data_IF_957702341669
#
_entry.id   IF_957702341669
#
_cell.length_a   1.000
_cell.length_b   1.000
_cell.length_c   1.000
_cell.angle_alpha   90.00
_cell.angle_beta   90.00
_cell.angle_gamma   90.00
#
_symmetry.space_group_name_H-M   'P 1'
#
loop_
_entity.id
_entity.type
_entity.pdbx_description
1 polymer ?
#
# COMPACT_ATOMS: atom_id res chain seq x y z
N UNK A 1 -22.06 -14.49 -12.60
CA UNK A 1 -21.28 -13.77 -13.05
C UNK A 1 -19.79 -13.85 -12.51
N UNK A 2 -19.93 -12.48 -11.18
CA UNK A 2 -19.07 -12.36 -10.15
C UNK A 2 -18.38 -13.66 -9.22
N UNK A 3 -19.36 -14.26 -8.83
CA UNK A 3 -18.64 -16.12 -8.26
C UNK A 3 -17.80 -16.81 -9.34
N UNK A 4 -18.69 -16.98 -10.29
CA UNK A 4 -17.48 -17.85 -11.67
C UNK A 4 -16.52 -17.30 -11.55
N UNK A 5 -16.27 -15.96 -11.87
CA UNK A 5 -14.65 -15.25 -11.93
C UNK A 5 -13.88 -15.19 -10.94
N UNK A 6 -14.25 -15.22 -9.41
CA UNK A 6 -13.42 -15.47 -8.52
C UNK A 6 -13.10 -16.84 -8.78
N UNK A 7 -13.94 -18.06 -8.80
CA UNK A 7 -13.24 -19.42 -9.17
C UNK A 7 -12.61 -19.33 -10.33
N UNK A 8 -12.86 -19.12 -11.20
CA UNK A 8 -11.80 -19.74 -12.14
C UNK A 8 -10.44 -18.68 -12.10
N UNK A 9 -10.50 -17.19 -11.25
CA UNK A 9 -9.01 -16.86 -10.65
C UNK A 9 -8.27 -17.30 -9.94
N UNK A 10 -9.29 -18.24 -8.72
CA UNK A 10 -8.11 -19.28 -7.84
C UNK A 10 -8.16 -20.49 -8.83
N UNK A 11 -8.23 -21.03 -9.44
CA UNK A 11 -8.48 -22.20 -10.17
C UNK A 11 -6.55 -21.76 -11.02
N UNK A 12 -6.06 -20.66 -11.35
CA UNK A 12 -4.81 -20.43 -11.59
C UNK A 12 -4.11 -20.81 -10.08
N UNK A 13 -4.66 -20.02 -9.15
CA UNK A 13 -3.96 -19.69 -7.73
C UNK A 13 -3.89 -21.25 -6.99
N UNK A 14 -4.50 -22.22 -7.04
CA UNK A 14 -4.56 -23.53 -6.38
C UNK A 14 -3.70 -24.58 -7.61
N UNK A 15 -3.79 -24.49 -9.10
CA UNK A 15 -2.92 -25.08 -9.67
C UNK A 15 -1.52 -25.06 -9.39
N UNK A 16 -1.29 -23.91 -9.00
CA UNK A 16 0.29 -23.26 -8.99
C UNK A 16 0.93 -23.68 -7.39
N UNK A 17 -0.53 -24.46 -6.80
CA UNK A 17 0.08 -24.86 -5.70
C UNK A 17 0.72 -26.10 -5.19
N UNK A 18 1.94 -26.24 -4.88
CA UNK A 18 2.52 -27.65 -5.22
C UNK A 18 2.06 -28.72 -4.20
N UNK A 19 1.29 -28.42 -3.30
CA UNK A 19 0.42 -29.53 -2.71
C UNK A 19 -0.96 -30.22 -2.64
N UNK A 20 -1.13 -29.10 -4.24
CA UNK A 20 -2.49 -29.62 -4.91
C UNK A 20 -2.42 -30.67 -5.99
N UNK A 21 -3.87 -31.67 -5.79
CA UNK A 21 -3.62 -33.02 -6.59
C UNK A 21 -3.48 -32.32 -8.06
N UNK A 22 -3.58 -31.41 -8.18
CA UNK A 22 -3.72 -31.00 -10.10
C UNK A 22 -2.58 -29.79 -10.44
N UNK A 23 -1.49 -29.86 -9.55
CA UNK A 23 -0.61 -29.24 -9.36
C UNK A 23 0.29 -29.83 -10.78
N UNK A 24 0.18 -28.44 -12.19
CA UNK A 24 1.16 -28.73 -13.29
C UNK A 24 1.97 -27.54 -13.32
N UNK A 25 3.41 -27.60 -12.87
CA UNK A 25 4.48 -26.40 -13.19
C UNK A 25 4.06 -25.72 -14.36
N UNK A 26 4.32 -27.16 -15.76
CA UNK A 26 4.15 -25.78 -16.77
C UNK A 26 2.56 -25.61 -17.40
N UNK A 27 1.54 -25.58 -16.30
CA UNK A 27 0.17 -25.05 -16.48
C UNK A 27 0.12 -23.36 -16.31
N UNK A 28 1.04 -23.90 -14.65
CA UNK A 28 1.43 -22.71 -14.22
C UNK A 28 2.01 -21.30 -14.85
N UNK A 29 3.13 -22.40 -15.47
CA UNK A 29 4.33 -20.90 -16.32
C UNK A 29 3.53 -20.56 -17.38
N UNK A 30 2.28 -21.24 -18.02
CA UNK A 30 1.70 -20.61 -19.53
C UNK A 30 1.14 -19.68 -19.59
N UNK A 31 0.09 -19.72 -18.16
CA UNK A 31 -0.88 -18.68 -17.91
C UNK A 31 -0.01 -17.40 -17.75
N UNK A 32 0.70 -17.09 -17.23
CA UNK A 32 0.98 -15.80 -17.00
C UNK A 32 2.03 -15.40 -18.76
N UNK A 33 2.64 -16.42 -18.93
CA UNK A 33 3.38 -16.31 -20.47
C UNK A 33 2.62 -16.11 -21.43
N UNK A 34 1.37 -16.45 -21.74
CA UNK A 34 0.21 -16.14 -22.86
C UNK A 34 -0.38 -14.63 -22.21
N UNK A 35 -0.74 -14.01 -21.09
CA UNK A 35 -0.45 -12.81 -20.60
C UNK A 35 0.38 -12.03 -20.99
N UNK A 36 1.68 -12.49 -20.96
CA UNK A 36 2.74 -11.80 -21.31
C UNK A 36 2.59 -11.13 -22.61
N UNK A 37 2.50 -12.78 -23.59
CA UNK A 37 2.13 -12.56 -24.99
C UNK A 37 1.12 -11.42 -25.86
N UNK A 38 -0.20 -11.86 -24.89
CA UNK A 38 -1.03 -11.02 -25.18
C UNK A 38 -0.79 -9.12 -25.25
N UNK A 39 0.20 -8.76 -23.90
CA UNK A 39 0.17 -7.68 -23.52
C UNK A 39 1.45 -7.02 -24.46
N UNK A 40 2.28 -7.73 -24.92
CA UNK A 40 3.62 -7.50 -26.08
C UNK A 40 3.04 -7.35 -27.47
N UNK A 41 1.78 -8.04 -27.66
CA UNK A 41 1.30 -7.74 -28.76
C UNK A 41 0.70 -6.92 -29.00
N UNK A 42 -0.23 -6.31 -28.28
CA UNK A 42 -1.16 -5.38 -28.05
C UNK A 42 -0.17 -3.99 -28.14
N UNK A 43 1.08 -3.72 -27.04
CA UNK A 43 1.84 -3.01 -27.03
C UNK A 43 2.37 -2.93 -28.73
N UNK A 44 2.95 -3.47 -29.45
CA UNK A 44 3.47 -3.45 -30.69
C UNK A 44 1.94 -3.01 -31.89
N UNK A 45 0.66 -3.25 -31.52
CA UNK A 45 0.04 -3.00 -32.13
C UNK A 45 -0.62 -1.28 -32.17
N UNK A 46 -0.65 -1.22 -31.00
CA UNK A 46 -0.51 0.00 -30.80
C UNK A 46 0.11 1.19 -30.74
N UNK A 47 1.60 0.81 -30.74
CA UNK A 47 2.99 1.76 -31.50
C UNK A 47 2.51 1.93 -32.51
N UNK A 48 2.02 0.37 -33.50
CA UNK A 48 2.18 0.59 -35.11
C UNK A 48 0.93 1.48 -35.42
N UNK A 49 -0.04 1.90 -34.77
CA UNK A 49 -0.89 2.63 -35.32
C UNK A 49 -0.80 4.49 -34.58
N UNK A 50 0.35 4.66 -34.26
CA UNK A 50 0.63 5.89 -33.50
C UNK A 50 0.58 5.75 -32.16
N UNK A 51 0.05 4.84 -31.31
CA UNK A 51 -0.52 5.67 -30.11
C UNK A 51 0.40 5.18 -29.28
N UNK A 52 0.65 6.85 -28.42
CA UNK A 52 1.66 6.73 -27.11
C UNK A 52 1.73 5.39 -25.93
N UNK A 53 1.94 4.38 -25.82
CA UNK A 53 1.65 4.02 -24.58
C UNK A 53 2.28 4.48 -23.35
N UNK A 54 1.76 5.10 -21.97
CA UNK A 54 2.36 5.41 -20.98
C UNK A 54 2.79 4.32 -19.97
N UNK A 55 2.50 3.25 -19.55
CA UNK A 55 1.98 2.55 -18.84
C UNK A 55 1.36 1.09 -18.80
N UNK A 56 2.36 -0.02 -18.31
CA UNK A 56 1.75 -1.29 -18.18
C UNK A 56 1.40 -2.24 -17.20
N UNK A 57 0.35 -3.00 -16.71
CA UNK A 57 0.76 -3.83 -15.53
C UNK A 57 0.55 -5.31 -16.02
N UNK A 58 0.37 -6.24 -15.72
CA UNK A 58 0.26 -7.59 -15.68
C UNK A 58 -1.25 -7.88 -16.56
N UNK A 59 -2.16 -7.45 -17.02
CA UNK A 59 -3.29 -7.48 -17.76
C UNK A 59 -3.80 -5.85 -18.45
N UNK A 60 -3.01 -4.83 -18.21
CA UNK A 60 -3.77 -3.52 -18.09
C UNK A 60 -2.40 -2.72 -18.98
N UNK A 61 -3.07 -1.88 -19.86
CA UNK A 61 -2.08 -1.28 -20.85
C UNK A 61 -3.05 0.21 -21.14
N UNK A 62 -1.92 1.36 -20.69
CA UNK A 62 -2.61 2.32 -20.95
C UNK A 62 -2.02 3.80 -21.69
N UNK A 63 -2.31 4.15 -22.84
CA UNK A 63 -2.17 4.80 -23.57
C UNK A 63 -2.88 6.10 -23.94
N UNK A 64 -2.11 7.18 -24.73
CA UNK A 64 -2.99 8.36 -25.16
C UNK A 64 -3.82 8.25 -26.07
N UNK A 65 -4.74 8.62 -26.61
CA UNK A 65 -5.80 8.86 -27.27
C UNK A 65 -6.68 10.02 -27.40
N UNK A 66 -6.80 10.84 -28.18
CA UNK A 66 -7.92 12.16 -28.73
C UNK A 66 -9.04 11.42 -29.23
N UNK A 67 -9.38 9.92 -29.53
CA UNK A 67 -10.41 9.31 -30.42
C UNK A 67 -11.40 9.13 -29.46
N UNK A 68 -12.40 8.99 -30.21
CA UNK A 68 -14.10 9.18 -29.91
C UNK A 68 -14.41 7.53 -28.77
N UNK A 69 -15.09 7.04 -27.85
CA UNK A 69 -14.98 5.84 -27.32
C UNK A 69 -15.45 4.96 -28.23
N UNK A 70 -16.00 5.43 -29.07
CA UNK A 70 -16.76 3.94 -30.16
C UNK A 70 -15.11 3.77 -31.13
N UNK A 71 -14.36 4.89 -31.34
CA UNK A 71 -13.50 4.82 -32.33
C UNK A 71 -12.80 3.53 -31.45
N UNK A 72 -12.57 3.91 -30.07
CA UNK A 72 -11.76 3.19 -29.19
C UNK A 72 -11.83 1.72 -28.94
N UNK A 73 -13.25 2.27 -29.35
CA UNK A 73 -13.78 0.24 -28.81
C UNK A 73 -13.44 -0.40 -30.09
N UNK A 74 -13.88 0.22 -30.76
CA UNK A 74 -13.38 -0.57 -32.00
C UNK A 74 -11.93 -0.64 -32.72
N UNK A 75 -10.87 -0.27 -31.98
CA UNK A 75 -9.69 -0.46 -31.94
C UNK A 75 -9.16 -1.34 -31.42
N UNK A 76 -9.81 -1.72 -29.84
CA UNK A 76 -9.50 -2.40 -28.76
C UNK A 76 -9.99 -4.10 -29.63
N UNK A 77 -11.38 -3.87 -30.48
CA UNK A 77 -11.70 -5.27 -30.44
C UNK A 77 -10.91 -5.43 -31.96
N UNK A 78 -10.47 -4.85 -33.05
CA UNK A 78 -9.97 -5.00 -33.94
C UNK A 78 -7.96 -5.74 -33.82
N UNK A 79 -7.90 -5.08 -32.62
CA UNK A 79 -6.67 -5.59 -31.74
C UNK A 79 -6.84 -7.23 -31.08
N UNK A 80 -7.99 -7.08 -30.13
CA UNK A 80 -8.30 -8.76 -30.07
C UNK A 80 -8.45 -9.96 -30.70
N UNK A 81 -9.38 -8.83 -32.14
CA UNK A 81 -9.39 -10.11 -33.35
C UNK A 81 -8.32 -10.67 -34.04
N UNK A 82 -7.18 -9.87 -33.80
CA UNK A 82 -5.71 -10.49 -34.82
C UNK A 82 -5.31 -10.95 -33.74
N UNK A 83 -4.81 -10.91 -32.42
CA UNK A 83 -4.79 -12.28 -31.30
C UNK A 83 -5.35 -13.02 -31.33
N UNK A 84 -6.33 -12.95 -31.36
CA UNK A 84 -7.03 -14.50 -31.52
C UNK A 84 -7.14 -15.33 -32.70
N UNK A 85 -6.78 -14.54 -34.19
CA UNK A 85 -6.33 -14.89 -35.29
C UNK A 85 -5.13 -15.69 -35.38
N UNK A 86 -3.95 -14.71 -34.72
CA UNK A 86 -2.51 -15.50 -34.48
C UNK A 86 -2.70 -16.44 -33.39
N UNK A 87 -3.35 -16.73 -32.71
CA UNK A 87 -3.82 -17.29 -31.92
C UNK A 87 -4.08 -18.82 -32.02
N UNK A 88 -4.82 -18.50 -33.05
CA UNK A 88 -6.10 -19.82 -34.22
C UNK A 88 -4.99 -20.59 -35.19
N UNK A 89 -4.21 -19.58 -35.64
CA UNK A 89 -3.04 -20.08 -36.77
C UNK A 89 -2.05 -20.60 -36.14
N UNK A 90 -1.47 -19.83 -35.20
CA UNK A 90 -0.22 -20.27 -34.83
C UNK A 90 0.02 -21.46 -33.80
N UNK A 91 -1.07 -21.25 -32.39
CA UNK A 91 -1.20 -22.11 -31.67
C UNK A 91 -2.11 -22.73 -31.59
N UNK A 92 -3.13 -23.23 -32.70
CA UNK A 92 -4.34 -23.96 -32.94
C UNK A 92 -5.21 -23.97 -31.83
N UNK A 93 -5.41 -22.96 -31.35
CA UNK A 93 -6.51 -22.57 -30.38
C UNK A 93 -8.34 -22.59 -31.41
N UNK A 94 -8.29 -23.49 -30.34
CA UNK A 94 -9.67 -23.90 -30.78
C UNK A 94 -10.92 -22.97 -30.62
N UNK A 95 -11.15 -21.86 -29.88
CA UNK A 95 -11.73 -20.76 -29.48
C UNK A 95 -10.83 -19.36 -29.53
N UNK A 96 -11.68 -18.48 -29.34
CA UNK A 96 -10.76 -17.16 -28.64
C UNK A 96 -10.33 -17.43 -27.50
N UNK A 97 -8.70 -16.62 -27.29
CA UNK A 97 -8.16 -16.49 -25.98
C UNK A 97 -7.81 -15.04 -25.65
N UNK A 98 -8.48 -14.49 -26.41
CA UNK A 98 -7.73 -12.83 -25.57
C UNK A 98 -9.55 -12.23 -25.77
N UNK A 99 -9.59 -11.32 -25.71
CA UNK A 99 -10.70 -10.71 -24.80
C UNK A 99 -10.18 -9.21 -24.26
N UNK A 100 -9.84 -8.50 -25.14
CA UNK A 100 -9.57 -6.61 -24.39
C UNK A 100 -10.87 -6.50 -24.63
N UNK A 101 -11.11 -5.10 -23.64
CA UNK A 101 -11.90 -4.36 -23.17
C UNK A 101 -11.09 -2.52 -22.60
N UNK A 102 -12.27 -1.91 -23.66
CA UNK A 102 -12.05 -0.38 -22.76
C UNK A 102 -12.85 -0.39 -21.34
N UNK A 103 -11.73 -0.09 -20.76
CA UNK A 103 -12.09 -0.24 -19.07
C UNK A 103 -12.40 1.08 -18.56
N UNK A 104 -11.60 2.46 -18.76
CA UNK A 104 -11.66 3.58 -18.48
C UNK A 104 -11.24 4.60 -19.24
N UNK A 105 -11.31 5.98 -19.52
CA UNK A 105 -10.56 6.82 -20.14
C UNK A 105 -10.38 8.32 -18.64
N UNK A 106 -9.34 8.17 -18.63
CA UNK A 106 -8.49 9.43 -17.72
C UNK A 106 -8.55 10.14 -18.24
N UNK A 107 -9.06 11.75 -17.72
CA UNK A 107 -8.43 12.96 -17.82
C UNK A 107 -6.87 13.52 -17.34
N UNK A 108 -6.48 13.07 -16.31
CA UNK A 108 -5.21 12.87 -15.56
C UNK A 108 -5.03 11.33 -14.66
N UNK A 109 -4.02 10.97 -14.67
CA UNK A 109 -3.01 10.45 -14.57
C UNK A 109 -2.07 10.13 -13.98
N UNK A 110 -1.18 9.55 -12.68
CA UNK A 110 -0.16 9.75 -12.03
C UNK A 110 0.15 8.16 -11.75
N UNK A 111 1.51 7.84 -12.40
CA UNK A 111 2.28 6.74 -11.88
C UNK A 111 3.04 6.93 -10.87
N UNK A 112 3.38 6.52 -9.85
CA UNK A 112 4.43 6.71 -9.14
C UNK A 112 5.41 5.72 -8.94
N UNK A 113 5.12 4.37 -9.48
CA UNK A 113 5.70 3.29 -9.66
C UNK A 113 4.99 2.11 -10.09
N UNK A 114 5.72 0.66 -10.67
CA UNK A 114 4.74 -0.45 -10.83
C UNK A 114 3.87 -0.61 -9.59
N UNK A 115 2.70 -1.07 -10.54
CA UNK A 115 1.78 -1.28 -9.58
C UNK A 115 0.95 0.04 -8.33
N UNK A 116 1.58 1.47 -8.83
CA UNK A 116 1.55 1.81 -7.92
C UNK A 116 1.08 3.71 -8.39
N UNK A 117 -0.62 3.55 -8.77
CA UNK A 117 -1.00 4.89 -9.52
C UNK A 117 -2.28 4.90 -9.45
N UNK A 118 -2.51 6.77 -9.84
CA UNK A 118 -4.19 7.30 -9.46
C UNK A 118 -4.38 7.75 -10.79
N UNK A 119 -5.44 7.70 -10.71
CA UNK A 119 -6.38 8.79 -11.83
C UNK A 119 -7.56 9.35 -12.09
N UNK A 120 -7.76 10.05 -12.62
CA UNK A 120 -9.02 11.34 -12.53
C UNK A 120 -9.92 10.88 -14.04
N UNK A 121 -10.85 9.55 -13.71
CA UNK A 121 -11.65 9.14 -14.77
C UNK A 121 -12.79 9.73 -15.28
N UNK A 122 -13.06 10.00 -16.49
CA UNK A 122 -14.15 10.69 -16.82
C UNK A 122 -15.18 9.80 -17.66
N UNK A 123 -15.00 8.55 -17.95
CA UNK A 123 -15.85 7.80 -18.51
C UNK A 123 -15.14 6.34 -17.82
N UNK A 124 -16.05 5.50 -17.61
CA UNK A 124 -15.84 3.88 -16.83
C UNK A 124 -16.84 2.81 -17.97
N UNK A 125 -16.46 1.73 -18.13
CA UNK A 125 -17.27 0.65 -18.86
C UNK A 125 -18.50 0.55 -18.18
N UNK A 126 -18.42 0.55 -16.83
CA UNK A 126 -20.21 0.19 -16.35
C UNK A 126 -20.87 1.19 -16.01
N UNK A 127 -20.45 2.61 -15.89
CA UNK A 127 -21.16 3.70 -15.67
C UNK A 127 -21.51 5.06 -16.76
N UNK A 128 -20.64 4.32 -17.56
CA UNK A 128 -20.45 5.38 -19.07
C UNK A 128 -19.78 6.77 -18.61
N UNK A 129 -20.03 7.78 -18.84
CA UNK A 129 -19.55 8.97 -18.50
C UNK A 129 -19.64 9.39 -17.37
N UNK A 130 -18.88 9.32 -16.26
CA UNK A 130 -18.78 9.35 -14.95
C UNK A 130 -17.46 10.08 -14.89
N UNK A 131 -17.61 10.83 -13.45
CA UNK A 131 -15.81 12.02 -13.25
C UNK A 131 -15.89 10.90 -11.98
N UNK A 132 -14.29 10.65 -11.73
CA UNK A 132 -14.40 9.95 -10.51
C UNK A 132 -12.69 9.57 -9.97
N UNK A 133 -12.39 8.77 -9.37
CA UNK A 133 -10.93 8.52 -8.93
C UNK A 133 -10.51 6.92 -8.55
N UNK A 134 -9.84 6.75 -9.23
CA UNK A 134 -9.03 5.55 -9.08
C UNK A 134 -7.43 5.74 -8.20
N UNK A 135 -7.86 4.50 -6.93
CA UNK A 135 -6.38 4.30 -6.79
C UNK A 135 -5.96 2.78 -6.79
N UNK A 136 -4.66 2.49 -7.14
CA UNK A 136 -4.04 1.42 -6.89
C UNK A 136 -2.84 1.52 -6.75
N UNK A 137 -2.61 0.24 -5.65
CA UNK A 137 -1.54 -0.30 -4.52
C UNK A 137 -0.56 0.62 -4.04
N UNK A 138 -1.53 1.99 -3.71
CA UNK A 138 -1.12 2.89 -2.69
C UNK A 138 -1.32 3.47 -1.91
N UNK A 139 -0.50 4.19 -0.63
CA UNK A 139 -0.47 4.10 0.83
C UNK A 139 -2.52 4.42 1.10
N UNK A 140 -2.94 5.24 0.07
CA UNK A 140 -4.09 5.21 0.13
C UNK A 140 -5.20 4.46 0.01
N UNK A 141 -5.15 3.06 0.23
CA UNK A 141 -6.12 2.11 0.00
C UNK A 141 -5.73 0.79 0.35
N UNK A 142 -4.10 0.82 1.38
CA UNK A 142 -3.06 0.29 1.86
C UNK A 142 -3.86 -0.10 3.36
N UNK A 143 -4.21 -1.33 3.89
CA UNK A 143 -5.03 -1.65 5.19
C UNK A 143 -3.79 -1.78 6.26
N UNK A 144 -2.52 -1.15 6.14
CA UNK A 144 -1.35 -1.26 6.80
C UNK A 144 -0.70 0.35 7.15
N UNK A 145 -1.64 1.37 6.41
CA UNK A 145 -1.37 2.82 6.37
C UNK A 145 -2.03 2.95 7.52
N UNK A 146 -1.57 4.58 8.09
CA UNK A 146 -2.44 4.94 8.97
C UNK A 146 -3.52 5.81 8.69
N UNK A 147 -4.76 6.26 9.33
CA UNK A 147 -5.85 7.06 8.40
C UNK A 147 -5.29 8.15 8.16
N UNK A 148 -4.26 8.74 9.49
CA UNK A 148 -3.72 9.84 8.38
C UNK A 148 -3.13 9.82 7.51
N UNK A 149 -2.09 8.60 7.45
CA UNK A 149 -1.70 8.65 5.64
C UNK A 149 -2.49 8.50 4.53
N UNK A 150 -3.46 7.55 4.85
CA UNK A 150 -4.24 7.46 3.77
C UNK A 150 -4.97 8.52 3.52
N UNK A 151 -5.59 9.56 4.32
CA UNK A 151 -6.49 10.71 3.94
C UNK A 151 -5.32 11.81 3.58
N UNK A 152 -4.46 11.87 3.99
CA UNK A 152 -3.56 12.68 3.35
C UNK A 152 -3.28 12.44 2.00
N UNK A 153 -2.59 10.79 1.65
CA UNK A 153 -2.19 10.63 0.66
C UNK A 153 -3.18 10.89 -0.68
N UNK A 154 -4.83 10.34 -0.01
CA UNK A 154 -5.86 10.41 -1.19
C UNK A 154 -6.04 12.38 -1.64
N UNK A 155 -5.53 13.28 -0.58
CA UNK A 155 -6.28 14.44 -0.81
C UNK A 155 -4.85 15.10 -1.78
N UNK A 156 -3.55 15.13 -1.18
CA UNK A 156 -2.31 15.31 -2.28
C UNK A 156 -3.01 14.70 -3.53
N UNK A 157 -3.07 13.86 -3.76
CA UNK A 157 -3.52 12.72 -5.72
C UNK A 157 -4.34 13.70 -5.83
N UNK A 158 -5.20 13.82 -5.36
CA UNK A 158 -6.56 14.68 -5.74
C UNK A 158 -6.36 16.22 -6.25
N UNK A 159 -5.85 16.91 -5.60
CA UNK A 159 -4.72 18.56 -5.24
C UNK A 159 -4.05 18.27 -6.71
N UNK A 160 -3.19 17.51 -6.98
CA UNK A 160 -2.30 17.09 -8.06
C UNK A 160 -3.15 16.82 -9.30
N UNK A 161 -4.39 15.84 -9.18
CA UNK A 161 -4.99 15.74 -10.15
C UNK A 161 -6.07 16.62 -11.04
N UNK A 162 -6.59 17.66 -10.05
CA UNK A 162 -6.61 18.79 -10.37
C UNK A 162 -6.13 20.12 -10.14
N UNK A 163 -4.91 19.84 -10.48
CA UNK A 163 -4.44 21.10 -10.64
C UNK A 163 -4.11 21.91 -9.72
N UNK A 164 -4.06 21.81 -8.34
CA UNK A 164 -4.07 22.55 -7.56
C UNK A 164 -2.24 23.35 -7.20
N UNK A 165 -2.61 24.25 -7.03
CA UNK A 165 -0.94 24.89 -7.11
C UNK A 165 -0.14 24.19 -6.05
N UNK A 166 1.10 24.31 -6.13
CA UNK A 166 2.34 24.07 -5.17
C UNK A 166 2.11 24.73 -4.16
N UNK A 167 1.79 25.78 -3.86
CA UNK A 167 1.22 26.52 -2.78
C UNK A 167 -0.21 26.22 -1.67
N UNK A 168 -0.75 25.97 -2.49
CA UNK A 168 -2.01 24.85 -1.95
C UNK A 168 -1.55 23.83 -1.33
N UNK A 169 -0.81 22.79 -2.17
CA UNK A 169 -0.78 21.52 -1.75
C UNK A 169 0.41 21.55 -0.90
N UNK A 170 1.68 22.37 -0.55
CA UNK A 170 2.74 22.76 0.55
C UNK A 170 1.94 23.18 1.48
N UNK A 171 1.05 24.17 1.87
CA UNK A 171 0.08 24.37 3.01
C UNK A 171 -0.52 23.84 3.86
N UNK A 172 -1.58 23.00 2.54
CA UNK A 172 -1.88 21.59 3.04
C UNK A 172 -0.89 20.79 4.51
N UNK A 173 -0.15 20.11 3.03
CA UNK A 173 1.14 19.55 4.01
C UNK A 173 1.73 19.86 5.34
N UNK A 174 1.68 21.18 5.29
CA UNK A 174 2.72 21.84 6.38
C UNK A 174 1.67 21.95 7.60
N UNK A 175 -0.02 22.05 7.15
CA UNK A 175 -1.23 22.17 8.41
C UNK A 175 -0.99 20.46 8.95
N UNK A 176 -1.31 19.48 8.00
CA UNK A 176 -0.82 18.11 8.54
C UNK A 176 0.22 17.97 9.69
N UNK A 177 1.86 18.56 9.43
CA UNK A 177 2.50 18.35 10.11
C UNK A 177 2.51 19.26 11.56
N UNK A 178 2.05 20.75 11.39
CA UNK A 178 1.63 21.41 12.89
C UNK A 178 0.63 20.90 13.68
N UNK A 179 -0.58 19.60 13.03
CA UNK A 179 -1.08 19.06 13.92
C UNK A 179 -0.66 17.82 14.59
N UNK A 180 0.53 16.98 13.34
CA UNK A 180 1.66 15.92 14.18
C UNK A 180 2.29 16.63 15.26
N UNK A 181 2.73 17.56 15.15
CA UNK A 181 3.63 18.42 16.41
C UNK A 181 2.59 18.59 17.83
N UNK A 182 1.24 19.29 17.37
CA UNK A 182 0.75 19.58 17.98
C UNK A 182 -0.11 18.79 19.01
N UNK A 183 0.24 17.38 18.69
CA UNK A 183 -0.73 15.91 18.89
C UNK A 183 -1.99 15.97 18.94
N UNK A 184 -2.94 16.80 18.21
CA UNK A 184 -3.95 17.16 18.23
C UNK A 184 -4.84 16.07 17.50
N UNK A 185 -4.15 14.83 16.34
CA UNK A 185 -4.90 13.94 16.07
C UNK A 185 -5.09 12.45 17.11
N UNK A 186 -6.06 12.20 17.13
CA UNK A 186 -6.15 10.61 17.88
C UNK A 186 -5.57 9.68 17.46
N UNK A 187 -4.49 8.50 18.99
CA UNK A 187 -3.88 8.07 18.52
C UNK A 187 -4.02 6.53 17.65
N UNK A 188 -5.53 6.53 17.43
CA UNK A 188 -6.04 5.49 16.23
C UNK A 188 -5.70 5.68 15.16
N UNK A 189 -5.16 7.22 14.36
CA UNK A 189 -5.49 7.46 13.71
C UNK A 189 -3.87 7.68 13.14
N UNK A 190 -3.15 7.57 13.87
CA UNK A 190 -1.76 7.72 13.25
C UNK A 190 -0.67 6.63 13.44
N UNK A 191 -1.20 6.13 14.37
CA UNK A 191 -1.15 4.81 15.04
C UNK A 191 -0.79 3.71 13.64
N UNK A 192 -0.03 2.87 13.41
CA UNK A 192 0.41 1.85 11.83
C UNK A 192 -0.52 0.48 11.84
N UNK A 193 -1.38 -0.05 11.76
CA UNK A 193 -2.21 -0.91 11.96
C UNK A 193 -1.82 -2.17 11.16
N UNK A 194 -1.43 -3.38 11.94
CA UNK A 194 -0.88 -4.39 11.54
C UNK A 194 -1.28 -5.75 11.73
N UNK A 195 -1.69 -6.19 11.28
CA UNK A 195 -2.53 -7.62 11.81
C UNK A 195 -0.77 -8.88 12.26
N UNK A 196 -1.90 -9.58 13.16
CA UNK A 196 -0.97 -10.37 14.22
C UNK A 196 -1.12 -12.30 13.04
N UNK A 197 0.12 -12.16 12.69
CA UNK A 197 0.06 -13.65 11.56
C UNK A 197 0.30 -14.82 12.60
N UNK A 198 0.86 -15.35 13.43
CA UNK A 198 0.99 -16.11 13.87
C UNK A 198 0.30 -16.86 15.20
N UNK A 199 -0.76 -17.53 15.09
CA UNK A 199 -1.06 -18.13 16.47
C UNK A 199 0.10 -18.44 17.98
N UNK A 200 -1.11 -18.10 18.56
CA UNK A 200 -0.55 -18.09 19.85
C UNK A 200 -0.60 -19.11 20.65
N UNK A 201 0.65 -19.82 21.57
CA UNK A 201 -0.08 -20.63 22.13
C UNK A 201 -0.48 -20.25 23.65
N UNK A 202 -2.03 -20.66 24.06
CA UNK A 202 -2.54 -20.06 25.39
C UNK A 202 -2.38 -21.62 26.22
N UNK A 203 -2.24 -21.04 27.66
CA UNK A 203 -2.55 -22.32 28.18
C UNK A 203 -2.98 -21.36 29.81
N UNK A 204 -4.37 -22.13 30.91
CA UNK A 204 -5.50 -21.59 31.37
C UNK A 204 -5.53 -20.07 31.36
N UNK A 205 -6.11 -19.86 29.84
CA UNK A 205 -6.68 -18.58 29.51
C UNK A 205 -5.66 -17.24 29.58
N UNK A 206 -3.89 -17.57 29.39
CA UNK A 206 -2.66 -16.83 29.26
C UNK A 206 -2.08 -17.15 28.22
N UNK A 207 -1.52 -16.30 27.54
CA UNK A 207 -0.01 -16.58 26.25
C UNK A 207 0.95 -16.74 26.94
N UNK A 208 1.66 -18.45 26.69
CA UNK A 208 2.21 -18.55 27.17
C UNK A 208 3.19 -18.81 26.26
N UNK A 209 3.57 -18.99 24.55
CA UNK A 209 4.47 -18.43 23.62
C UNK A 209 4.14 -18.00 22.34
N UNK A 210 4.90 -17.32 22.07
CA UNK A 210 4.52 -16.75 20.46
C UNK A 210 4.57 -17.11 19.36
N UNK A 211 4.72 -18.22 19.36
CA UNK A 211 4.86 -18.80 18.01
C UNK A 211 6.34 -18.39 16.88
N UNK A 212 6.94 -17.49 17.38
CA UNK A 212 8.18 -17.03 16.75
C UNK A 212 9.13 -17.85 17.11
N UNK A 213 10.14 -18.03 15.85
CA UNK A 213 11.55 -18.84 16.86
C UNK A 213 12.58 -18.16 17.42
N UNK A 214 13.72 -17.35 16.80
CA UNK A 214 14.28 -16.59 17.92
C UNK A 214 14.38 -15.08 17.56
N UNK A 215 13.26 -14.60 17.24
CA UNK A 215 13.01 -13.31 17.11
C UNK A 215 11.42 -12.96 16.67
N UNK A 216 10.71 -12.26 17.68
CA UNK A 216 9.61 -11.76 17.30
C UNK A 216 9.26 -10.40 16.84
N UNK A 217 8.59 -10.25 15.71
CA UNK A 217 8.25 -8.49 14.93
C UNK A 217 7.57 -7.58 15.51
N UNK A 218 7.61 -6.25 15.13
CA UNK A 218 7.28 -5.19 15.79
C UNK A 218 5.70 -5.33 16.51
N UNK A 219 5.34 -5.90 15.38
CA UNK A 219 3.71 -5.63 15.67
C UNK A 219 3.18 -6.86 16.82
N UNK A 220 4.34 -7.85 17.13
CA UNK A 220 3.75 -8.64 18.05
C UNK A 220 4.78 -8.77 19.44
N UNK A 221 5.69 -7.79 19.48
CA UNK A 221 6.51 -7.50 20.71
C UNK A 221 5.23 -6.16 21.74
N UNK A 222 4.60 -5.51 20.16
CA UNK A 222 3.53 -4.49 20.87
C UNK A 222 2.43 -5.10 21.59
N UNK A 223 2.01 -6.17 20.63
CA UNK A 223 0.94 -6.89 21.12
C UNK A 223 0.92 -7.69 22.46
N UNK A 224 2.22 -8.15 22.33
CA UNK A 224 2.64 -8.88 23.83
C UNK A 224 2.68 -8.18 25.11
N UNK A 225 3.40 -7.02 24.17
CA UNK A 225 3.07 -6.24 25.92
C UNK A 225 2.24 -5.26 26.28
N UNK A 226 1.33 -5.18 25.00
CA UNK A 226 -0.05 -4.85 25.88
C UNK A 226 -1.13 -5.32 26.65
N UNK A 227 -0.83 -7.13 25.88
CA UNK A 227 -1.92 -7.85 26.93
C UNK A 227 -1.14 -8.06 27.97
N UNK A 228 0.17 -7.75 28.70
CA UNK A 228 0.68 -8.27 29.76
C UNK A 228 0.63 -6.77 30.78
N UNK A 229 0.29 -5.80 30.15
CA UNK A 229 0.39 -4.80 31.01
C UNK A 229 -0.95 -3.30 30.75
N UNK A 230 -1.32 -3.95 29.38
CA UNK A 230 -2.46 -2.49 29.43
C UNK A 230 -4.41 -2.99 29.02
N UNK A 231 -3.99 -4.82 29.85
CA UNK A 231 -5.39 -5.60 30.14
C UNK A 231 -5.64 -5.85 28.52
N UNK A 232 -5.14 -6.10 27.19
CA UNK A 232 -6.01 -6.33 25.86
C UNK A 232 -5.77 -8.08 25.70
N UNK A 233 -6.32 -8.48 25.00
CA UNK A 233 -6.10 -10.08 24.26
C UNK A 233 -5.77 -10.15 23.41
N UNK A 234 -5.09 -9.31 22.54
CA UNK A 234 -4.85 -9.46 21.12
C UNK A 234 -4.17 -11.01 20.77
N UNK A 235 -4.74 -11.23 19.87
CA UNK A 235 -4.57 -12.88 19.17
C UNK A 235 -4.15 -13.25 17.66
N UNK A 236 -4.23 -14.25 17.54
CA UNK A 236 -3.92 -14.06 15.71
C UNK A 236 -5.06 -14.16 14.80
N UNK A 237 -4.94 -13.44 14.05
CA UNK A 237 -6.25 -12.78 13.28
C UNK A 237 -6.13 -11.66 13.40
N UNK A 238 -6.35 -10.92 14.63
CA UNK A 238 -6.07 -9.49 15.28
C UNK A 238 -5.67 -8.38 14.09
N UNK A 239 -5.78 -7.31 14.40
CA UNK A 239 -5.21 -6.08 13.60
C UNK A 239 -5.10 -5.23 14.32
N UNK A 240 -4.15 -5.06 15.46
CA UNK A 240 -4.57 -4.38 16.79
C UNK A 240 -3.62 -2.95 15.66
N UNK A 241 -3.45 -1.36 16.32
CA UNK A 241 -2.82 -0.59 15.54
C UNK A 241 -1.30 -0.32 16.58
N UNK A 242 -0.61 -0.53 16.07
CA UNK A 242 0.45 -0.49 16.63
C UNK A 242 1.24 1.04 17.12
N UNK A 243 1.75 1.87 18.11
CA UNK A 243 2.17 3.22 18.32
C UNK A 243 3.41 2.62 19.02
N UNK A 244 4.69 3.85 18.11
CA UNK A 244 5.99 3.90 18.36
C UNK A 244 6.03 4.33 19.95
N UNK A 245 6.95 4.00 20.86
CA UNK A 245 6.73 4.44 22.41
C UNK A 245 8.55 4.76 22.43
N UNK A 246 8.81 5.74 22.98
CA UNK A 246 10.06 6.20 24.01
C UNK A 246 10.29 5.92 25.15
N UNK A 247 10.94 4.40 25.51
CA UNK A 247 10.57 3.54 26.42
C UNK A 247 11.45 4.75 27.77
N UNK A 248 12.34 5.40 27.83
CA UNK A 248 12.87 5.86 28.30
C UNK A 248 11.23 6.92 29.46
N UNK A 249 10.28 7.37 29.02
CA UNK A 249 9.26 8.24 29.26
C UNK A 249 8.20 7.14 30.36
N UNK A 250 8.80 5.72 30.17
CA UNK A 250 7.72 4.96 30.80
C UNK A 250 8.32 4.79 32.72
N UNK A 251 7.75 5.19 33.24
CA UNK A 251 8.09 5.22 34.96
C UNK A 251 7.20 4.93 35.81
N UNK A 252 6.36 3.98 35.17
CA UNK A 252 5.09 3.15 36.31
C UNK A 252 5.00 1.27 35.25
N UNK A 253 5.17 2.24 34.04
CA UNK A 253 5.05 0.76 32.92
C UNK A 253 6.38 0.33 32.95
N UNK A 254 6.85 -0.78 32.84
CA UNK A 254 8.19 -1.60 32.75
C UNK A 254 8.71 -1.77 31.07
N UNK A 255 9.96 -1.05 31.35
CA UNK A 255 10.95 -0.28 30.11
C UNK A 255 11.20 -1.33 29.56
N UNK A 256 11.59 -2.20 30.21
CA UNK A 256 12.16 -4.05 29.26
C UNK A 256 11.28 -5.27 29.63
N UNK A 257 10.62 -5.92 28.51
CA UNK A 257 10.01 -7.26 29.31
C UNK A 257 10.44 -8.45 28.55
N UNK A 258 10.57 -9.42 29.16
CA UNK A 258 10.89 -10.79 28.87
C UNK A 258 9.74 -11.92 27.71
N UNK A 259 9.83 -12.59 26.47
CA UNK A 259 9.02 -12.54 25.88
C UNK A 259 9.20 -14.48 25.70
N UNK A 260 8.67 -15.36 26.24
CA UNK A 260 8.88 -16.64 25.73
C UNK A 260 8.64 -16.85 24.28
N UNK A 261 10.11 -17.28 23.45
CA UNK A 261 9.76 -17.94 22.29
C UNK A 261 9.65 -19.36 21.87
N UNK A 262 9.62 -20.10 20.57
CA UNK A 262 9.62 -21.08 20.42
C UNK A 262 11.03 -22.19 20.96
N UNK A 263 12.09 -21.78 20.73
CA UNK A 263 13.07 -22.04 21.06
C UNK A 263 14.08 -21.57 22.34
N UNK A 264 13.49 -19.54 22.71
CA UNK A 264 14.53 -19.18 23.83
C UNK A 264 13.76 -18.82 24.43
N UNK A 265 13.90 -17.82 24.99
CA UNK A 265 13.98 -16.60 26.27
C UNK A 265 14.49 -15.23 25.69
N UNK A 266 13.94 -14.27 25.51
CA UNK A 266 14.35 -13.01 25.19
C UNK A 266 13.75 -11.66 25.87
N UNK A 267 14.94 -10.90 26.52
CA UNK A 267 14.25 -9.43 27.08
C UNK A 267 14.58 -8.64 25.53
N UNK A 268 13.32 -7.81 25.68
CA UNK A 268 13.28 -6.41 24.95
C UNK A 268 12.53 -5.28 25.40
N UNK A 269 13.27 -4.08 24.74
CA UNK A 269 12.32 -2.64 25.30
C UNK A 269 11.54 -2.31 24.95
N UNK A 270 10.38 -1.84 25.60
CA UNK A 270 9.06 -1.47 25.09
C UNK A 270 9.32 -0.24 24.10
N UNK A 271 9.90 -0.44 22.39
CA UNK A 271 9.56 0.31 21.79
C UNK A 271 8.08 0.84 21.14
N UNK A 272 7.24 -0.50 21.30
CA UNK A 272 6.00 -0.51 20.67
C UNK A 272 4.98 -1.02 21.63
N UNK A 273 3.59 -0.55 21.46
CA UNK A 273 2.32 -0.65 22.12
C UNK A 273 1.54 -0.98 20.61
N UNK A 274 0.60 -1.80 21.45
CA UNK A 274 -0.59 -2.17 20.37
C UNK A 274 -1.84 -1.75 21.00
N UNK A 275 -2.98 -1.03 20.20
CA UNK A 275 -4.03 -0.46 20.86
C UNK A 275 -5.18 -0.51 19.57
N UNK A 276 -6.35 -0.67 20.51
CA UNK A 276 -7.40 -0.34 19.14
C UNK A 276 -8.70 0.69 19.60
N UNK A 277 -9.61 0.85 19.63
CA UNK A 277 -10.50 1.76 19.77
C UNK A 277 -11.45 1.50 20.92
N UNK A 278 -11.39 0.15 21.61
CA UNK A 278 -11.83 -0.46 22.78
C UNK A 278 -11.09 0.34 23.90
N UNK A 279 -9.72 0.21 23.76
CA UNK A 279 -8.70 0.52 24.70
C UNK A 279 -8.31 2.15 25.35
N UNK A 280 -8.97 2.12 27.00
CA UNK A 280 -8.91 3.33 27.33
C UNK A 280 -6.89 3.61 27.20
N UNK A 281 -6.48 4.42 26.71
CA UNK A 281 -5.07 4.39 26.41
C UNK A 281 -4.52 5.46 27.90
N UNK A 282 -3.49 4.81 28.79
CA UNK A 282 -3.31 5.38 29.78
C UNK A 282 -2.57 6.73 29.72
N UNK A 283 -2.82 7.52 30.33
CA UNK A 283 -1.58 9.11 30.34
C UNK A 283 -0.65 8.59 30.28
N UNK A 284 0.12 7.85 30.68
CA UNK A 284 1.51 7.75 30.46
C UNK A 284 2.34 7.14 29.39
N UNK A 285 1.30 6.29 28.71
CA UNK A 285 1.54 5.71 27.43
C UNK A 285 1.49 6.43 26.09
N UNK A 286 0.33 7.64 26.53
CA UNK A 286 0.12 8.22 25.37
C UNK A 286 1.36 9.90 25.50
N UNK A 287 1.40 10.28 26.77
CA UNK A 287 2.82 10.95 26.70
C UNK A 287 4.36 10.19 26.18
N UNK A 288 4.00 8.83 26.20
CA UNK A 288 5.55 8.24 25.34
C UNK A 288 5.17 7.66 24.12
N UNK A 289 4.09 8.43 23.67
CA UNK A 289 4.42 8.07 22.14
C UNK A 289 5.42 8.88 21.10
N UNK A 290 6.15 8.13 20.76
CA UNK A 290 7.09 8.92 19.73
C UNK A 290 6.70 9.56 18.32
N UNK A 291 6.02 10.54 19.09
CA UNK A 291 5.48 11.24 17.10
C UNK A 291 6.64 12.20 16.59
N UNK A 292 7.84 12.01 16.77
CA UNK A 292 9.09 11.94 15.88
C UNK A 292 8.86 11.02 15.17
N UNK A 293 9.06 9.65 15.28
CA UNK A 293 8.85 8.70 14.41
C UNK A 293 7.27 8.72 13.75
N UNK A 294 6.31 9.10 14.29
CA UNK A 294 4.99 9.30 13.33
C UNK A 294 5.18 10.25 12.19
N UNK A 295 6.07 11.05 12.93
CA UNK A 295 6.30 12.50 11.72
C UNK A 295 7.12 11.97 10.77
N UNK A 296 8.34 11.39 11.22
CA UNK A 296 9.27 10.81 9.78
C UNK A 296 8.33 9.96 8.97
N UNK A 297 7.77 8.64 9.67
CA UNK A 297 7.19 7.97 8.80
C UNK A 297 6.08 8.63 7.95
N UNK A 298 5.25 9.34 8.52
CA UNK A 298 4.24 10.30 7.78
C UNK A 298 5.06 10.85 6.24
N UNK A 299 5.43 11.46 6.70
CA UNK A 299 7.05 12.48 5.35
C UNK A 299 7.46 11.43 4.47
N UNK A 300 7.54 10.30 4.55
CA UNK A 300 8.64 9.25 4.13
C UNK A 300 7.18 9.28 3.39
N UNK A 301 5.93 8.54 3.45
CA UNK A 301 5.26 7.70 2.74
C UNK A 301 3.96 9.03 1.84
N UNK A 302 4.20 10.45 2.18
CA UNK A 302 4.07 11.42 1.03
C UNK A 302 5.09 12.37 0.28
N UNK A 303 6.43 12.13 0.78
CA UNK A 303 7.76 12.47 -0.23
C UNK A 303 7.47 12.11 -1.87
N UNK A 304 7.09 11.20 -2.53
CA UNK A 304 6.95 10.82 -3.51
C UNK A 304 6.02 11.42 -4.38
N UNK A 305 5.11 12.34 -3.54
CA UNK A 305 3.70 13.29 -4.10
C UNK A 305 4.04 14.44 -3.82
N UNK A 306 4.87 14.67 -2.63
CA UNK A 306 5.24 16.20 -2.39
C UNK A 306 6.58 16.33 -3.57
N UNK A 307 7.09 15.54 -4.09
CA UNK A 307 8.39 15.61 -5.39
C UNK A 307 7.67 15.78 -6.57
N UNK A 308 6.37 15.35 -6.80
CA UNK A 308 5.53 15.47 -8.27
C UNK A 308 4.88 16.97 -8.41
N UNK A 309 4.76 17.60 -6.80
CA UNK A 309 4.52 19.46 -6.55
C UNK A 309 5.55 19.52 -6.92
N UNK A 310 6.57 19.12 -7.32
CA UNK A 310 7.71 20.06 -6.95
C UNK A 310 8.12 20.55 -5.05
N UNK A 311 7.99 20.12 -4.22
CA UNK A 311 7.97 20.28 -3.21
C UNK A 311 9.18 19.56 -2.60
N UNK A 312 9.78 19.86 -2.31
CA UNK A 312 10.52 19.43 -1.01
C UNK A 312 10.60 18.52 0.25
N UNK A 313 11.20 18.05 0.79
CA UNK A 313 11.41 17.60 2.37
C UNK A 313 11.32 18.87 3.11
N UNK A 314 12.47 20.00 2.40
CA UNK A 314 12.81 20.86 3.38
C UNK A 314 11.86 22.43 3.61
N UNK A 315 10.91 22.14 2.83
CA UNK A 315 10.14 22.90 2.17
C UNK A 315 8.90 22.84 2.85
N UNK A 316 8.58 21.69 3.85
CA UNK A 316 7.66 21.40 4.75
C UNK A 316 8.27 21.45 6.12
N UNK A 317 9.26 21.15 6.28
CA UNK A 317 10.08 21.80 7.78
C UNK A 317 10.12 22.87 8.20
N UNK A 318 10.07 23.53 9.74
CA UNK A 318 10.19 24.51 10.19
C UNK A 318 12.01 24.87 9.61
N UNK A 319 11.90 26.40 9.75
CA UNK A 319 13.56 26.83 9.30
C UNK A 319 14.90 26.38 10.49
N UNK A 320 14.33 26.37 11.38
CA UNK A 320 15.00 25.31 12.54
C UNK A 320 15.41 24.05 12.56
N UNK A 321 15.01 23.44 11.56
CA UNK A 321 15.31 21.82 11.40
C UNK A 321 16.29 22.08 9.77
N UNK A 322 15.85 22.37 8.95
CA UNK A 322 17.24 23.02 8.18
C UNK A 322 18.74 23.55 8.18
N UNK A 323 18.73 23.96 9.80
CA UNK A 323 19.92 24.06 9.88
C UNK A 323 20.70 23.00 10.59
N UNK A 324 20.22 21.84 10.92
CA UNK A 324 20.55 21.02 11.47
C UNK A 324 21.38 20.18 10.73
N UNK A 325 21.63 20.59 9.28
CA UNK A 325 22.36 19.42 8.61
C UNK A 325 23.24 20.31 7.64
N UNK A 326 24.56 20.10 7.84
CA UNK A 326 25.65 20.74 7.41
C UNK A 326 26.08 22.09 8.14
N UNK A 327 27.10 22.65 9.39
CA UNK A 327 28.81 22.48 8.15
C UNK A 327 29.60 21.70 10.09
N UNK A 328 30.15 21.00 9.83
CA UNK A 328 31.70 20.52 10.63
C UNK A 328 32.25 21.98 9.94
N UNK A 329 32.58 22.72 10.71
CA UNK A 329 33.99 24.19 10.86
C UNK A 329 34.34 23.34 11.32
N UNK A 330 35.90 22.89 11.44
CA UNK A 330 37.40 22.04 11.29
C UNK A 330 37.94 21.96 10.96
N UNK A 331 39.14 22.05 10.09
CA UNK A 331 40.16 22.81 11.40
C UNK A 331 41.45 23.99 9.49
N UNK A 332 41.26 25.18 10.04
CA UNK A 332 42.13 25.98 9.82
C UNK A 332 43.40 25.35 10.20
N UNK A 333 44.08 24.87 9.25
CA UNK A 333 45.65 25.27 9.35
C UNK A 333 46.70 25.16 8.25
#
# INVERSE_FOLDING_TARGET
AFQTKQILNSAFGVTSYSAFRLYKRESCAAIPFMARIGSEKTLSKLNSKGYRVLYGDTDSMFFISSESIEQLKQLIDEISAELNKEAKEKWNAKRDLFALDLQRIYKKFIVLTKKRYAGLYIWDSKEGFAEGFEWKGLEAIRSDSSVLEQTAQREVITMLLRERSREEILEYVKSLLRNIEKRTYPLTEVGFPEKIGKRFKMAKGRIIEYGYGNRAPANVKAAYYSNMYLGTDYASGDKPIRLPIIPEKLTSFPRRFTMVLKNSSREYECKWVAIDESLEVPEEIERAVDWEKIKERFLNKIAPLMMLAGIKKEDVLPEKESLNRWIKCGEMD
#
